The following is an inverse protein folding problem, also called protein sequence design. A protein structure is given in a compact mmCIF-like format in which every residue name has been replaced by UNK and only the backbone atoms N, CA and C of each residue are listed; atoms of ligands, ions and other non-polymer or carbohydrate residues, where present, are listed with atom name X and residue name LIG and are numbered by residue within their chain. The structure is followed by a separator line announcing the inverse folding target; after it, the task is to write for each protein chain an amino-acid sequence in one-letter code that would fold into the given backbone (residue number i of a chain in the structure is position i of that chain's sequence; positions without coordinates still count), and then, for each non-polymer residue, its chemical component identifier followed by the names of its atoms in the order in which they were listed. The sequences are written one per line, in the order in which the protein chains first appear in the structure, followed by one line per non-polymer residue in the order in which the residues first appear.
data_IF_521538447094
#
_entry.id   IF_521538447094
#
_cell.length_a   1.000
_cell.length_b   1.000
_cell.length_c   1.000
_cell.angle_alpha   90.00
_cell.angle_beta   90.00
_cell.angle_gamma   90.00
#
_symmetry.space_group_name_H-M   'P 1'
#
loop_
_entity.id
_entity.type
_entity.pdbx_description
1 polymer ?
#
# COMPACT_ATOMS: atom_id res chain seq x y z
N UNK A 1 -13.78 -15.61 -13.66
CA UNK A 1 -12.35 -16.29 -13.27
C UNK A 1 -11.93 -16.03 -11.78
N UNK A 2 -12.20 -16.53 -11.19
CA UNK A 2 -11.51 -16.94 -9.84
C UNK A 2 -10.16 -16.66 -9.68
N UNK A 3 -9.38 -16.00 -9.06
CA UNK A 3 -8.01 -15.71 -8.86
C UNK A 3 -7.44 -16.30 -7.61
N UNK A 4 -7.82 -17.98 -7.97
CA UNK A 4 -7.97 -18.72 -6.62
C UNK A 4 -6.08 -18.56 -6.22
N UNK A 5 -6.22 -17.62 -5.18
CA UNK A 5 -4.94 -17.61 -4.48
C UNK A 5 -4.80 -19.61 -4.34
N UNK A 6 -3.63 -19.99 -5.09
CA UNK A 6 -3.79 -21.95 -4.61
C UNK A 6 -2.72 -21.12 -3.21
N UNK A 7 -3.57 -21.51 -2.29
CA UNK A 7 -3.42 -21.91 -0.94
C UNK A 7 -2.39 -23.02 -0.84
N UNK A 8 -1.30 -23.68 -1.17
CA UNK A 8 -0.48 -24.73 -1.24
C UNK A 8 -0.71 -24.74 0.52
N UNK A 9 -0.99 -25.67 0.98
CA UNK A 9 -1.26 -25.95 2.72
C UNK A 9 -0.35 -26.97 2.52
N UNK A 10 0.93 -26.74 2.18
CA UNK A 10 2.10 -28.02 2.26
C UNK A 10 2.51 -27.52 3.78
N UNK A 11 2.33 -28.45 4.64
CA UNK A 11 2.93 -28.40 5.78
C UNK A 11 4.22 -29.08 5.57
N UNK A 12 5.45 -27.49 6.25
CA UNK A 12 6.72 -28.01 5.48
C UNK A 12 7.35 -29.09 7.00
N UNK A 13 7.86 -30.04 6.91
CA UNK A 13 8.55 -31.03 7.71
C UNK A 13 8.57 -30.04 9.03
N UNK A 14 8.89 -30.89 10.12
CA UNK A 14 9.24 -30.65 11.07
C UNK A 14 10.81 -30.30 11.31
N UNK A 15 11.46 -29.17 11.71
CA UNK A 15 12.63 -28.49 11.55
C UNK A 15 12.35 -27.37 10.10
N UNK A 16 12.04 -26.91 9.76
CA UNK A 16 12.04 -26.17 8.32
C UNK A 16 11.24 -25.07 9.03
N UNK A 17 12.32 -23.34 8.79
CA UNK A 17 11.98 -22.22 9.06
C UNK A 17 10.76 -21.67 9.09
N UNK A 18 10.07 -22.16 8.05
CA UNK A 18 8.40 -22.04 7.67
C UNK A 18 7.82 -22.67 8.44
N UNK A 19 8.10 -23.79 8.83
CA UNK A 19 7.31 -24.62 10.09
C UNK A 19 6.93 -23.76 11.05
N UNK A 20 8.14 -23.24 11.89
CA UNK A 20 8.49 -22.79 12.87
C UNK A 20 7.63 -21.38 13.07
N UNK A 21 7.18 -20.90 11.78
CA UNK A 21 6.68 -19.52 11.37
C UNK A 21 5.61 -19.69 11.42
N UNK A 22 4.86 -20.77 11.02
CA UNK A 22 3.33 -21.22 10.57
C UNK A 22 3.02 -21.60 12.31
N UNK A 23 3.75 -22.09 13.18
CA UNK A 23 3.28 -22.30 14.68
C UNK A 23 3.30 -21.13 15.34
N UNK A 24 3.97 -20.29 15.06
CA UNK A 24 4.30 -18.57 16.07
C UNK A 24 3.47 -18.15 15.33
N UNK A 25 2.69 -18.02 14.02
CA UNK A 25 1.60 -17.19 14.05
C UNK A 25 -0.07 -17.76 13.59
N UNK A 26 0.34 -19.38 13.86
CA UNK A 26 -1.35 -20.32 14.29
C UNK A 26 -2.25 -19.39 14.81
N UNK A 27 -3.23 -19.14 14.30
CA UNK A 27 -4.75 -18.24 15.05
C UNK A 27 -4.70 -17.54 14.78
N UNK A 28 -3.42 -16.65 14.07
CA UNK A 28 -3.65 -15.04 14.46
C UNK A 28 -3.31 -14.47 13.02
N UNK A 29 -3.88 -15.39 11.94
CA UNK A 29 -3.75 -14.97 10.72
C UNK A 29 -5.37 -14.89 9.96
N UNK A 30 -4.96 -13.88 8.67
CA UNK A 30 -6.31 -13.25 8.23
C UNK A 30 -6.91 -14.34 6.88
N UNK A 31 -8.27 -14.41 7.72
CA UNK A 31 -9.07 -15.40 6.76
C UNK A 31 -9.14 -14.50 5.58
N UNK A 32 -8.53 -14.64 4.36
CA UNK A 32 -8.89 -14.15 3.06
C UNK A 32 -10.13 -14.83 2.83
N UNK A 33 -10.10 -16.42 2.65
CA UNK A 33 -11.12 -16.84 1.60
C UNK A 33 -12.55 -16.51 2.27
N UNK A 34 -12.90 -16.14 3.81
CA UNK A 34 -14.41 -15.77 4.11
C UNK A 34 -14.79 -14.37 3.62
N UNK A 35 -13.52 -13.56 3.69
CA UNK A 35 -13.36 -12.31 3.24
C UNK A 35 -13.68 -11.90 1.40
N UNK A 36 -13.09 -13.10 0.86
CA UNK A 36 -12.74 -13.07 -0.58
C UNK A 36 -14.52 -13.16 -1.05
N UNK A 37 -14.66 -14.47 -0.47
CA UNK A 37 -16.51 -14.81 -0.78
C UNK A 37 -17.37 -13.76 -0.54
N UNK A 38 -17.20 -12.95 0.87
CA UNK A 38 -18.34 -11.85 1.00
C UNK A 38 -18.02 -10.96 0.00
N UNK A 39 -16.84 -10.00 -0.10
CA UNK A 39 -16.86 -9.31 -0.98
C UNK A 39 -16.89 -9.55 -2.69
N UNK A 40 -16.92 -10.52 -3.25
CA UNK A 40 -17.64 -11.27 -4.63
C UNK A 40 -18.98 -11.28 -4.50
N UNK A 41 -19.72 -11.39 -3.34
CA UNK A 41 -21.18 -11.54 -3.32
C UNK A 41 -22.11 -10.12 -3.77
N UNK A 42 -21.47 -8.94 -3.10
CA UNK A 42 -21.20 -8.06 -2.50
C UNK A 42 -21.08 -7.22 -4.23
N UNK A 43 -20.03 -7.33 -4.83
CA UNK A 43 -19.69 -7.28 -5.82
C UNK A 43 -20.22 -7.76 -7.11
N UNK A 44 -21.50 -8.81 -7.21
CA UNK A 44 -21.93 -9.18 -7.82
C UNK A 44 -23.22 -9.15 -7.64
N UNK A 45 -23.76 -8.48 -6.45
CA UNK A 45 -25.23 -7.56 -6.39
C UNK A 45 -25.11 -6.45 -7.25
N UNK A 46 -24.15 -5.41 -7.22
CA UNK A 46 -23.54 -4.07 -7.40
C UNK A 46 -23.29 -4.51 -9.32
N UNK A 47 -22.91 -5.02 -9.82
CA UNK A 47 -22.50 -5.62 -11.12
C UNK A 47 -24.21 -6.03 -11.80
N UNK A 48 -24.97 -6.06 -11.27
CA UNK A 48 -26.41 -6.77 -11.58
C UNK A 48 -27.43 -5.20 -11.25
N UNK A 49 -26.72 -4.67 -10.72
CA UNK A 49 -28.14 -3.28 -10.58
C UNK A 49 -26.78 -2.09 -10.47
N UNK A 50 -26.26 -1.33 -11.71
CA UNK A 50 -24.91 -0.23 -11.81
C UNK A 50 -25.54 1.02 -12.09
N UNK A 51 -26.61 1.08 -10.52
CA UNK A 51 -27.21 2.56 -10.43
C UNK A 51 -26.04 3.75 -10.30
N UNK A 52 -25.19 3.78 -10.04
CA UNK A 52 -23.64 4.78 -10.28
C UNK A 52 -23.85 5.35 -11.51
N UNK A 53 -23.85 4.34 -12.30
CA UNK A 53 -24.05 4.86 -14.02
C UNK A 53 -25.36 5.87 -14.70
N UNK A 54 -26.86 5.67 -13.62
CA UNK A 54 -27.76 6.73 -14.22
C UNK A 54 -27.71 7.64 -13.48
N UNK A 55 -26.65 7.91 -12.25
CA UNK A 55 -26.10 9.26 -11.37
C UNK A 55 -25.93 10.20 -12.48
N UNK A 56 -26.44 11.72 -12.18
CA UNK A 56 -25.46 12.71 -12.87
C UNK A 56 -23.83 12.88 -12.19
N UNK A 57 -22.83 13.28 -13.58
CA UNK A 57 -21.75 13.46 -12.58
C UNK A 57 -21.32 13.94 -11.85
N UNK A 58 -22.12 15.18 -11.10
CA UNK A 58 -22.19 16.28 -10.14
C UNK A 58 -22.72 15.77 -8.75
N UNK A 59 -23.44 14.44 -9.35
CA UNK A 59 -24.21 14.01 -7.58
C UNK A 59 -23.15 12.70 -7.82
N UNK A 60 -22.64 12.10 -8.57
CA UNK A 60 -21.65 11.28 -8.03
C UNK A 60 -20.48 11.47 -7.36
N UNK A 61 -19.82 12.69 -7.85
CA UNK A 61 -18.28 13.41 -7.31
C UNK A 61 -19.04 13.60 -5.81
N UNK A 62 -20.41 14.22 -5.30
CA UNK A 62 -20.99 14.91 -4.39
C UNK A 62 -20.74 13.41 -3.22
N UNK A 63 -21.56 12.40 -3.99
CA UNK A 63 -21.54 11.10 -2.90
C UNK A 63 -20.05 11.09 -2.46
N UNK A 64 -19.08 10.54 -3.36
CA UNK A 64 -17.24 10.02 -2.97
C UNK A 64 -17.21 11.18 -1.57
N UNK A 65 -17.25 12.82 -1.92
CA UNK A 65 -17.03 13.53 -1.18
C UNK A 65 -17.45 13.12 0.25
N UNK A 66 -19.34 13.26 -0.10
CA UNK A 66 -20.15 13.03 1.75
C UNK A 66 -19.51 11.36 1.76
N UNK A 67 -19.36 10.44 1.56
CA UNK A 67 -18.52 9.36 2.11
C UNK A 67 -17.29 9.48 2.57
N UNK A 68 -16.35 10.42 2.27
CA UNK A 68 -15.43 10.80 2.56
C UNK A 68 -15.25 11.63 4.26
N UNK A 69 -15.94 12.66 4.43
CA UNK A 69 -16.84 13.65 5.52
C UNK A 69 -17.30 12.67 6.26
N UNK A 70 -18.51 11.39 6.14
CA UNK A 70 -18.57 9.89 7.21
C UNK A 70 -17.07 9.16 7.77
N UNK A 71 -16.35 8.82 6.38
CA UNK A 71 -15.31 8.08 7.29
C UNK A 71 -14.10 9.01 8.21
N UNK A 72 -14.27 10.54 7.68
CA UNK A 72 -13.68 11.44 8.70
C UNK A 72 -14.29 11.69 9.99
N UNK A 73 -15.57 11.68 10.39
CA UNK A 73 -16.65 11.84 11.66
C UNK A 73 -16.47 10.50 12.47
N UNK A 74 -16.21 9.12 11.22
CA UNK A 74 -15.77 7.86 12.22
C UNK A 74 -14.94 8.09 13.07
N UNK A 75 -13.27 8.11 12.01
CA UNK A 75 -12.12 7.82 12.86
C UNK A 75 -12.36 9.00 14.45
N UNK A 76 -12.56 10.42 13.70
CA UNK A 76 -13.06 11.21 15.33
C UNK A 76 -13.40 10.87 16.15
N UNK A 77 -14.67 10.19 15.82
CA UNK A 77 -15.65 9.76 17.16
C UNK A 77 -14.39 8.46 17.63
N UNK A 78 -14.05 7.48 16.76
CA UNK A 78 -13.04 6.77 17.41
C UNK A 78 -11.90 7.03 18.36
N UNK A 79 -11.48 8.00 17.51
CA UNK A 79 -9.98 9.15 18.52
C UNK A 79 -11.10 10.02 19.67
N UNK A 80 -12.05 10.21 20.28
CA UNK A 80 -12.59 11.21 21.04
C UNK A 80 -13.10 9.41 21.85
N UNK A 81 -13.16 8.33 21.60
CA UNK A 81 -13.85 7.24 22.76
C UNK A 81 -12.18 7.01 22.65
N UNK A 82 -11.32 6.50 22.62
CA UNK A 82 -9.78 5.94 22.93
C UNK A 82 -8.78 6.97 23.99
N UNK A 83 -9.13 8.53 23.34
CA UNK A 83 -8.77 9.40 24.68
C UNK A 83 -9.43 9.44 26.17
N UNK A 84 -10.66 8.95 26.01
CA UNK A 84 -11.48 8.48 27.20
C UNK A 84 -10.87 7.11 28.03
N UNK A 85 -10.33 6.68 27.34
CA UNK A 85 -9.69 5.01 27.43
C UNK A 85 -8.70 5.35 28.48
N UNK A 86 -7.63 6.38 27.83
CA UNK A 86 -6.43 6.86 27.77
C UNK A 86 -6.49 7.88 28.82
N UNK A 87 -7.35 7.68 29.21
CA UNK A 87 -7.11 9.42 29.91
C UNK A 87 -7.53 8.99 31.83
N UNK A 88 -6.45 8.71 32.51
CA UNK A 88 -6.57 8.06 33.51
C UNK A 88 -7.64 9.37 34.11
N UNK A 89 -7.45 10.46 34.03
CA UNK A 89 -8.67 10.87 35.29
C UNK A 89 -10.40 10.48 34.76
N UNK A 90 -10.39 9.93 34.03
CA UNK A 90 -11.87 9.40 33.52
C UNK A 90 -12.10 7.91 34.66
N UNK A 91 -12.43 7.84 35.26
CA UNK A 91 -12.93 7.05 36.27
C UNK A 91 -13.70 5.65 35.76
N UNK A 92 -14.74 6.33 34.88
CA UNK A 92 -15.34 4.94 34.27
C UNK A 92 -15.59 5.45 32.68
N UNK A 93 -14.56 5.04 31.82
CA UNK A 93 -14.40 5.62 30.60
C UNK A 93 -15.19 4.54 29.23
N UNK A 94 -15.98 3.73 30.36
CA UNK A 94 -17.18 2.69 29.83
C UNK A 94 -18.41 3.63 29.65
N UNK A 95 -18.81 4.07 30.79
CA UNK A 95 -19.92 4.66 30.78
C UNK A 95 -20.34 6.35 29.89
N UNK A 96 -18.37 6.51 30.29
CA UNK A 96 -18.50 8.23 29.84
C UNK A 96 -18.33 8.32 28.27
N UNK A 97 -17.84 6.93 27.14
CA UNK A 97 -18.11 6.68 26.29
C UNK A 97 -19.49 6.28 25.68
N UNK A 98 -20.18 6.08 26.14
CA UNK A 98 -21.91 5.24 25.73
C UNK A 98 -22.22 6.03 24.82
N UNK A 99 -22.41 7.31 24.86
CA UNK A 99 -23.05 8.26 23.36
C UNK A 99 -22.60 7.89 22.30
N UNK A 100 -21.05 8.24 22.72
CA UNK A 100 -20.33 7.96 21.35
C UNK A 100 -19.93 6.69 20.51
N UNK A 101 -20.26 5.84 21.69
CA UNK A 101 -20.44 4.17 20.57
C UNK A 101 -21.59 4.14 20.44
N UNK A 102 -22.64 4.71 20.32
CA UNK A 102 -23.96 4.94 19.79
C UNK A 102 -23.67 5.40 18.92
N UNK A 103 -23.36 6.41 18.54
CA UNK A 103 -22.95 7.21 17.21
C UNK A 103 -21.84 6.73 16.57
N UNK A 104 -21.01 6.04 16.82
CA UNK A 104 -20.08 5.30 16.28
C UNK A 104 -20.93 4.13 15.45
N UNK A 105 -21.62 3.58 16.47
CA UNK A 105 -22.38 2.21 15.45
C UNK A 105 -23.33 2.67 14.32
N UNK A 106 -23.82 3.87 14.53
CA UNK A 106 -24.92 4.32 13.79
C UNK A 106 -24.09 4.74 12.56
N UNK A 107 -22.80 5.82 12.37
CA UNK A 107 -21.91 6.41 11.30
C UNK A 107 -21.24 4.97 10.33
N UNK A 108 -20.79 3.94 10.77
CA UNK A 108 -21.00 2.71 10.95
C UNK A 108 -21.72 1.59 10.10
N UNK A 109 -22.81 1.97 10.49
CA UNK A 109 -24.06 1.40 9.78
C UNK A 109 -24.49 1.93 8.41
N UNK A 110 -24.11 3.04 8.48
CA UNK A 110 -24.52 4.08 7.07
C UNK A 110 -23.17 4.29 6.43
N UNK A 111 -21.88 4.09 6.84
CA UNK A 111 -20.99 3.58 5.94
C UNK A 111 -21.16 2.28 5.06
N UNK A 112 -21.83 1.52 5.78
CA UNK A 112 -21.67 -0.27 5.51
C UNK A 112 -22.47 -0.42 3.89
N UNK A 113 -24.19 0.92 4.25
CA UNK A 113 -24.50 1.12 2.84
C UNK A 113 -24.50 1.48 2.03
N UNK A 114 -23.60 2.68 2.58
CA UNK A 114 -22.94 3.77 0.90
C UNK A 114 -21.75 2.74 0.25
N UNK A 115 -21.01 2.00 0.61
CA UNK A 115 -19.89 1.84 0.72
C UNK A 115 -19.85 1.08 -0.83
N UNK A 116 -20.13 -0.05 -1.16
CA UNK A 116 -20.41 -0.31 -2.24
C UNK A 116 -20.84 0.24 -3.74
N UNK A 117 -21.87 2.00 -3.33
CA UNK A 117 -22.02 2.58 -3.99
C UNK A 117 -20.86 3.60 -4.56
N UNK A 118 -19.88 4.07 -4.01
CA UNK A 118 -19.00 4.90 -3.84
C UNK A 118 -17.61 3.73 -4.16
N UNK A 119 -17.33 2.75 -3.91
CA UNK A 119 -16.32 1.86 -4.43
C UNK A 119 -17.22 1.87 -5.93
N UNK A 120 -18.34 1.45 -6.32
CA UNK A 120 -18.60 1.68 -7.88
C UNK A 120 -18.19 2.79 -8.72
N UNK A 121 -18.11 4.11 -7.79
CA UNK A 121 -17.76 5.16 -8.78
C UNK A 121 -16.42 5.39 -8.93
N UNK A 122 -15.76 5.13 -7.54
CA UNK A 122 -14.48 5.02 -8.03
C UNK A 122 -13.41 4.36 -8.95
N UNK A 123 -14.38 3.06 -8.69
CA UNK A 123 -14.13 1.79 -9.84
C UNK A 123 -14.11 2.25 -11.37
N UNK A 124 -15.29 3.03 -11.45
CA UNK A 124 -15.83 3.75 -12.99
C UNK A 124 -14.90 4.59 -13.17
N UNK A 125 -14.45 5.67 -12.11
CA UNK A 125 -13.33 6.67 -12.63
C UNK A 125 -11.89 6.32 -12.82
N UNK A 126 -11.98 5.42 -12.24
CA UNK A 126 -10.66 5.08 -12.59
C UNK A 126 -10.13 4.53 -13.96
N UNK A 127 -11.49 3.58 -14.02
CA UNK A 127 -11.42 2.40 -14.93
C UNK A 127 -11.39 3.65 -16.48
N UNK A 128 -12.18 4.73 -16.22
CA UNK A 128 -12.37 5.88 -17.31
C UNK A 128 -11.18 5.76 -17.96
N UNK A 129 -10.30 6.73 -16.78
CA UNK A 129 -8.76 7.30 -16.80
C UNK A 129 -7.93 6.71 -17.60
N UNK A 130 -8.06 4.98 -17.20
CA UNK A 130 -7.13 4.33 -17.40
C UNK A 130 -7.36 3.76 -19.24
N UNK A 131 -8.67 4.12 -19.77
CA UNK A 131 -9.38 3.42 -21.08
C UNK A 131 -8.68 4.71 -21.93
N UNK A 132 -8.64 6.16 -20.97
CA UNK A 132 -7.97 7.35 -22.13
C UNK A 132 -6.58 7.10 -22.12
N UNK A 133 -5.94 6.15 -21.06
CA UNK A 133 -3.97 6.22 -21.33
C UNK A 133 -4.01 4.97 -22.36
N UNK A 134 -5.29 4.28 -22.76
CA UNK A 134 -4.87 3.32 -23.79
C UNK A 134 -4.66 2.05 -23.33
N UNK A 135 -5.26 1.54 -21.83
CA UNK A 135 -5.26 0.20 -21.48
C UNK A 135 -6.75 -0.16 -21.86
N UNK A 136 -7.77 0.16 -22.55
CA UNK A 136 -8.69 -0.42 -22.69
C UNK A 136 -8.38 -1.58 -24.18
N UNK A 137 -9.04 -2.61 -23.90
CA UNK A 137 -9.29 -3.93 -24.59
C UNK A 137 -10.19 -3.87 -25.20
N UNK A 138 -11.09 -3.99 -26.49
CA UNK A 138 -12.25 -4.21 -26.67
C UNK A 138 -13.22 -2.83 -26.42
N UNK A 139 -12.37 -1.99 -26.07
CA UNK A 139 -13.82 -0.65 -25.25
C UNK A 139 -13.88 -0.69 -23.53
N UNK A 140 -12.82 -1.97 -23.16
CA UNK A 140 -13.49 -2.10 -21.82
C UNK A 140 -12.08 -2.39 -21.15
N UNK A 141 -11.68 -2.43 -19.85
CA UNK A 141 -10.21 -2.52 -19.29
C UNK A 141 -10.36 -4.04 -18.31
N UNK A 142 -9.74 -4.47 -19.35
CA UNK A 142 -9.30 -6.05 -18.79
C UNK A 142 -7.92 -5.80 -17.89
N UNK A 143 -8.00 -6.72 -16.68
CA UNK A 143 -9.14 -7.03 -15.54
C UNK A 143 -9.94 -5.67 -14.90
N UNK A 144 -11.06 -5.82 -14.95
CA UNK A 144 -11.95 -4.59 -14.70
C UNK A 144 -11.16 -4.15 -13.11
N UNK A 145 -11.41 -3.14 -13.17
CA UNK A 145 -11.14 -2.13 -11.90
C UNK A 145 -12.13 -2.42 -11.07
N UNK A 146 -11.63 -3.39 -9.49
CA UNK A 146 -12.10 -3.72 -8.64
C UNK A 146 -12.06 -3.77 -7.03
N UNK A 147 -12.30 -2.89 -6.64
CA UNK A 147 -12.02 -2.63 -5.15
C UNK A 147 -12.83 -2.61 -3.78
N UNK A 148 -12.53 -3.10 -2.76
CA UNK A 148 -13.27 -3.14 -1.63
C UNK A 148 -12.89 -2.58 -0.13
N UNK A 149 -13.44 -1.83 0.26
CA UNK A 149 -13.01 -0.81 1.80
C UNK A 149 -13.36 -2.23 2.48
N UNK A 150 -11.75 -2.43 3.36
CA UNK A 150 -11.42 -3.26 4.09
C UNK A 150 -10.56 -2.68 5.66
N UNK A 151 -10.72 -3.35 6.69
CA UNK A 151 -9.74 -2.94 7.40
C UNK A 151 -8.80 -4.09 6.87
N UNK A 152 -7.21 -3.63 6.98
CA UNK A 152 -6.23 -4.58 6.12
C UNK A 152 -5.51 -5.20 7.34
N UNK A 153 -4.85 -6.31 7.46
CA UNK A 153 -4.21 -6.89 7.71
C UNK A 153 -3.20 -6.05 8.10
N UNK A 154 -2.15 -6.43 9.46
CA UNK A 154 -0.58 -5.72 9.74
C UNK A 154 0.05 -6.85 8.86
N UNK A 155 1.15 -6.97 8.18
CA UNK A 155 2.42 -7.68 7.43
C UNK A 155 3.32 -7.90 8.70
N UNK A 156 3.64 -8.78 8.75
CA UNK A 156 4.82 -9.34 9.55
C UNK A 156 6.07 -9.57 8.62
N UNK A 157 7.10 -8.46 8.18
CA UNK A 157 8.09 -8.91 7.27
C UNK A 157 9.13 -9.32 7.82
N UNK A 158 9.60 -10.14 6.77
CA UNK A 158 11.20 -10.80 7.92
C UNK A 158 12.16 -10.68 6.68
N UNK A 159 12.94 -10.54 6.99
CA UNK A 159 14.83 -10.18 6.54
C UNK A 159 15.81 -10.90 7.18
N UNK A 160 16.54 -11.17 5.90
CA UNK A 160 18.14 -11.48 6.86
C UNK A 160 18.75 -10.47 7.00
N UNK A 161 19.59 -10.74 8.96
CA UNK A 161 20.16 -9.88 9.28
C UNK A 161 21.63 -9.54 8.33
N UNK A 162 21.73 -9.90 7.44
CA UNK A 162 22.96 -9.50 6.82
C UNK A 162 22.96 -8.83 5.70
N UNK A 163 21.65 -9.28 4.90
CA UNK A 163 21.31 -8.46 3.59
C UNK A 163 20.07 -7.66 3.69
N UNK A 164 19.71 -6.32 2.92
CA UNK A 164 19.03 -6.00 2.72
C UNK A 164 17.81 -6.32 1.64
N UNK A 165 16.82 -7.65 2.37
CA UNK A 165 15.90 -8.54 1.34
C UNK A 165 14.95 -8.76 1.85
N UNK A 166 13.53 -8.52 1.46
CA UNK A 166 12.75 -9.34 2.06
C UNK A 166 12.76 -11.11 1.93
N UNK A 167 12.86 -11.69 3.19
CA UNK A 167 12.50 -13.33 2.82
C UNK A 167 11.17 -13.76 2.71
N UNK A 168 10.69 -13.51 3.40
CA UNK A 168 8.90 -13.22 4.00
C UNK A 168 8.18 -12.51 4.16
N UNK A 169 6.72 -12.83 3.96
CA UNK A 169 5.33 -12.09 4.46
C UNK A 169 4.57 -12.43 4.85
N UNK A 170 4.23 -12.28 6.42
CA UNK A 170 2.83 -12.97 6.97
C UNK A 170 1.83 -12.31 7.26
N UNK A 171 0.79 -12.08 6.06
CA UNK A 171 -0.25 -11.25 7.03
C UNK A 171 -1.20 -11.80 8.51
N UNK A 172 -0.80 -10.57 9.36
CA UNK A 172 -1.73 -10.98 10.60
C UNK A 172 -3.35 -10.58 10.36
N UNK A 173 -3.69 -10.67 11.28
CA UNK A 173 -5.12 -10.29 12.18
C UNK A 173 -5.19 -8.45 11.97
N UNK A 174 -6.33 -7.97 11.28
CA UNK A 174 -6.50 -6.16 10.90
C UNK A 174 -6.37 -6.17 12.64
N UNK A 175 -6.18 -4.97 12.60
CA UNK A 175 -5.80 -4.00 14.07
C UNK A 175 -5.16 -4.82 14.75
N UNK A 176 -4.16 -6.22 14.29
CA UNK A 176 -3.10 -6.70 15.28
C UNK A 176 -3.02 -5.34 16.58
N UNK A 177 -2.28 -5.82 17.36
CA UNK A 177 -2.35 -5.00 18.80
C UNK A 177 -0.63 -4.54 18.78
N UNK A 178 -0.40 -3.14 18.73
CA UNK A 178 0.94 -3.00 19.13
C UNK A 178 2.04 -3.74 19.73
N UNK A 179 1.61 -3.84 21.30
CA UNK A 179 2.07 -4.73 22.12
C UNK A 179 2.47 -5.97 21.83
N UNK A 180 1.20 -6.79 21.00
CA UNK A 180 1.65 -8.06 20.80
C UNK A 180 2.71 -8.34 19.25
N UNK A 181 2.28 -7.34 18.59
CA UNK A 181 3.73 -6.94 17.28
C UNK A 181 4.71 -7.04 17.78
N UNK A 182 5.26 -6.40 19.02
CA UNK A 182 7.04 -6.36 19.40
C UNK A 182 6.74 -7.34 19.96
N UNK A 183 5.94 -8.07 20.46
CA UNK A 183 6.37 -9.52 21.31
C UNK A 183 6.73 -10.58 20.78
N UNK A 184 5.80 -10.42 19.15
CA UNK A 184 5.71 -11.39 18.13
C UNK A 184 7.40 -11.50 17.28
N UNK A 185 7.67 -10.00 17.16
CA UNK A 185 8.76 -9.29 16.06
C UNK A 185 9.86 -10.43 17.06
N UNK A 186 10.30 -9.77 18.84
CA UNK A 186 11.04 -10.36 19.37
C UNK A 186 11.36 -11.92 19.50
N UNK A 187 10.24 -12.76 19.41
CA UNK A 187 9.96 -13.92 18.95
C UNK A 187 10.72 -14.84 18.34
N UNK A 188 10.18 -13.96 17.14
CA UNK A 188 10.43 -14.46 15.66
C UNK A 188 11.69 -14.37 15.49
N UNK A 189 12.55 -12.88 15.79
CA UNK A 189 13.87 -12.65 15.41
C UNK A 189 14.77 -13.58 16.55
N UNK A 190 14.87 -13.74 17.84
CA UNK A 190 15.37 -14.77 18.60
C UNK A 190 15.59 -16.13 18.07
N UNK A 191 13.77 -16.88 17.49
CA UNK A 191 14.18 -18.58 17.45
C UNK A 191 14.57 -18.80 15.76
N UNK A 192 14.34 -17.68 15.25
CA UNK A 192 14.80 -17.69 13.42
C UNK A 192 16.19 -17.21 13.63
N UNK A 193 16.88 -16.17 14.30
CA UNK A 193 17.79 -15.51 14.11
C UNK A 193 17.86 -14.64 12.44
N UNK A 194 16.53 -13.79 12.42
CA UNK A 194 16.29 -13.02 11.34
C UNK A 194 16.10 -12.31 12.12
N UNK A 195 15.69 -10.65 10.93
CA UNK A 195 14.86 -9.47 11.39
C UNK A 195 13.49 -9.54 10.94
N UNK A 196 12.77 -8.68 11.99
CA UNK A 196 11.25 -8.85 11.57
C UNK A 196 10.15 -7.06 12.23
N UNK A 197 9.66 -7.60 11.69
CA UNK A 197 8.85 -6.00 11.53
C UNK A 197 7.27 -6.02 11.05
N UNK A 198 6.54 -5.80 11.94
CA UNK A 198 5.23 -5.67 11.71
C UNK A 198 4.68 -4.18 11.20
N UNK A 199 4.23 -4.18 9.71
CA UNK A 199 4.05 -3.02 9.32
C UNK A 199 2.57 -2.85 8.82
N UNK A 200 1.81 -1.74 8.90
CA UNK A 200 0.66 -1.88 8.28
C UNK A 200 0.87 -1.59 6.50
N UNK A 201 -0.02 -2.25 5.86
CA UNK A 201 -0.63 -2.01 4.49
C UNK A 201 -1.51 -1.33 3.94
N UNK A 202 -1.11 -0.08 3.02
CA UNK A 202 -2.26 0.78 2.18
C UNK A 202 -3.62 -0.30 1.08
N UNK A 203 -2.75 -1.16 0.92
CA UNK A 203 -3.89 -2.37 -0.21
C UNK A 203 -3.33 -3.60 -0.44
N UNK A 204 -3.83 -4.40 -0.79
CA UNK A 204 -3.56 -5.47 -0.95
C UNK A 204 -4.21 -6.15 -2.29
N UNK A 205 -3.19 -6.66 -3.45
CA UNK A 205 -3.82 -6.81 -4.43
C UNK A 205 -4.27 -8.09 -4.93
N UNK A 206 -5.10 -8.53 -4.21
CA UNK A 206 -6.73 -10.02 -4.36
C UNK A 206 -7.11 -9.16 -5.17
N UNK A 207 -8.24 -9.68 -6.07
CA UNK A 207 -9.25 -9.13 -6.86
C UNK A 207 -10.78 -10.04 -6.13
N UNK A 208 -11.72 -8.75 -6.08
CA UNK A 208 -11.34 -7.40 -5.71
C UNK A 208 -10.41 -7.18 -4.88
N UNK A 209 -9.45 -5.90 -4.97
CA UNK A 209 -8.48 -5.07 -4.25
C UNK A 209 -8.89 -4.72 -2.74
N UNK A 210 -8.20 -5.37 -1.74
CA UNK A 210 -8.15 -4.99 -0.56
C UNK A 210 -7.91 -3.61 -0.38
N UNK A 211 -8.50 -2.24 -0.27
CA UNK A 211 -8.02 -1.12 0.30
C UNK A 211 -8.35 -0.31 1.67
N UNK A 212 -7.74 0.23 2.05
CA UNK A 212 -7.77 0.49 3.65
C UNK A 212 -8.84 2.05 3.53
N UNK A 213 -10.06 2.07 4.41
CA UNK A 213 -10.68 3.21 4.76
C UNK A 213 -9.49 4.51 4.49
N UNK A 214 -10.04 5.52 3.96
CA UNK A 214 -9.08 7.05 3.61
C UNK A 214 -9.96 7.97 3.88
N UNK A 215 -9.86 9.20 4.73
CA UNK A 215 -9.80 10.35 4.01
C UNK A 215 -9.05 11.19 2.70
N UNK A 216 -8.46 10.76 2.59
CA UNK A 216 -7.26 11.23 1.65
C UNK A 216 -7.97 10.81 0.07
N UNK A 217 -8.54 11.28 -0.75
CA UNK A 217 -8.64 11.15 -2.04
C UNK A 217 -7.64 10.55 -2.67
N UNK A 218 -7.05 11.95 -2.63
CA UNK A 218 -5.04 11.45 -3.79
C UNK A 218 -4.90 10.38 -3.64
N UNK A 219 -4.54 9.59 -1.79
CA UNK A 219 -3.80 8.66 -1.71
C UNK A 219 -4.89 7.39 -2.15
N UNK A 220 -6.40 7.20 -1.98
CA UNK A 220 -7.46 6.39 -2.25
C UNK A 220 -7.02 6.27 -4.01
N UNK A 221 -7.11 7.01 -4.98
CA UNK A 221 -7.07 7.31 -6.21
C UNK A 221 -5.75 6.67 -6.76
N UNK A 222 -4.34 6.67 -5.77
CA UNK A 222 -3.41 6.65 -6.14
C UNK A 222 -3.55 5.25 -5.83
N UNK A 223 -3.86 4.52 -4.96
CA UNK A 223 -4.09 3.28 -4.34
C UNK A 223 -5.06 2.44 -4.82
N UNK A 224 -5.95 2.48 -5.56
CA UNK A 224 -6.98 1.92 -6.58
C UNK A 224 -5.94 1.44 -7.67
N UNK A 225 -5.47 2.24 -8.68
CA UNK A 225 -4.70 2.69 -9.39
C UNK A 225 -2.74 1.61 -9.03
N UNK A 226 -2.91 1.67 -8.36
CA UNK A 226 -1.39 0.99 -7.96
C UNK A 226 -2.36 -0.90 -7.94
N UNK A 227 -3.23 -1.28 -6.76
CA UNK A 227 -3.74 -2.23 -6.86
C UNK A 227 -4.02 -2.97 -8.39
N UNK A 228 -4.71 -2.14 -8.95
CA UNK A 228 -5.28 -2.31 -10.27
C UNK A 228 -4.15 -3.13 -11.10
N UNK A 229 -2.63 -1.61 -11.26
CA UNK A 229 -1.70 -2.44 -11.74
C UNK A 229 -1.32 -4.13 -11.49
N UNK A 230 -1.07 -4.25 -10.03
CA UNK A 230 -0.55 -5.49 -9.94
C UNK A 230 -1.75 -6.46 -10.46
N UNK A 231 -3.11 -6.36 -10.54
CA UNK A 231 -4.23 -7.06 -11.16
C UNK A 231 -3.47 -7.40 -12.84
N UNK A 232 -3.34 -6.28 -13.44
CA UNK A 232 -2.68 -6.10 -15.09
C UNK A 232 -1.79 -6.80 -15.37
N UNK A 233 -0.45 -6.53 -14.42
CA UNK A 233 0.87 -7.21 -14.41
C UNK A 233 0.87 -8.50 -13.83
N UNK A 234 0.04 -9.19 -13.48
CA UNK A 234 -0.70 -10.50 -12.96
C UNK A 234 -0.46 -11.48 -14.71
N UNK A 235 -1.45 -10.68 -15.33
CA UNK A 235 -1.58 -11.49 -16.52
C UNK A 235 -0.52 -11.76 -17.69
N UNK A 236 0.91 -11.38 -16.96
CA UNK A 236 1.98 -10.73 -17.64
C UNK A 236 3.19 -11.38 -17.00
N UNK A 237 4.36 -11.93 -17.57
CA UNK A 237 5.47 -12.51 -17.45
C UNK A 237 6.14 -11.85 -15.95
N UNK A 238 5.96 -10.28 -15.76
CA UNK A 238 6.53 -9.78 -14.66
C UNK A 238 5.61 -9.77 -13.12
N UNK A 239 4.22 -10.47 -13.62
CA UNK A 239 3.69 -10.70 -12.31
C UNK A 239 3.41 -11.89 -12.14
N UNK A 240 3.71 -13.03 -12.96
CA UNK A 240 4.13 -14.23 -13.15
C UNK A 240 5.37 -14.65 -12.09
N UNK A 241 6.38 -13.48 -12.22
CA UNK A 241 7.40 -14.13 -11.42
C UNK A 241 7.50 -13.05 -10.13
N UNK A 242 6.63 -12.67 -9.34
CA UNK A 242 6.32 -11.80 -8.84
C UNK A 242 6.70 -12.08 -7.17
N UNK A 243 6.50 -13.49 -6.79
CA UNK A 243 6.99 -14.31 -5.63
C UNK A 243 8.25 -15.12 -5.94
N UNK A 244 8.80 -14.89 -6.91
CA UNK A 244 9.47 -16.09 -7.31
C UNK A 244 11.11 -15.12 -7.36
N UNK A 245 10.82 -14.85 -7.74
CA UNK A 245 12.27 -13.30 -7.86
C UNK A 245 11.82 -11.56 -7.58
N UNK A 246 13.02 -11.59 -6.33
CA UNK A 246 12.60 -10.35 -5.72
C UNK A 246 13.12 -8.96 -6.69
N UNK A 247 14.09 -9.27 -7.79
CA UNK A 247 13.64 -8.24 -8.96
C UNK A 247 12.66 -8.05 -9.43
N UNK A 248 11.58 -9.11 -9.98
CA UNK A 248 10.66 -8.60 -10.63
C UNK A 248 9.29 -8.37 -9.73
N UNK A 249 9.68 -8.50 -8.51
CA UNK A 249 9.11 -8.09 -7.72
C UNK A 249 9.12 -6.50 -7.27
N UNK A 250 10.34 -6.08 -7.37
CA UNK A 250 10.79 -4.80 -7.18
C UNK A 250 10.57 -3.88 -8.36
N UNK A 251 10.47 -4.95 -9.17
CA UNK A 251 10.47 -3.76 -10.63
C UNK A 251 8.53 -3.56 -10.97
N UNK A 252 7.88 -4.80 -10.61
CA UNK A 252 6.17 -4.79 -10.01
C UNK A 252 5.85 -3.77 -9.38
N UNK A 253 6.47 -3.38 -8.06
CA UNK A 253 6.10 -2.61 -7.23
C UNK A 253 5.89 -0.95 -7.72
N UNK A 254 7.67 -1.10 -8.42
CA UNK A 254 7.93 0.59 -8.76
C UNK A 254 6.87 0.96 -10.12
N UNK A 255 6.64 -0.44 -10.90
CA UNK A 255 5.56 -0.13 -12.31
C UNK A 255 4.12 0.54 -10.90
N UNK A 256 3.75 -0.11 -10.29
CA UNK A 256 2.53 0.13 -9.85
C UNK A 256 2.64 1.54 -8.94
N UNK A 257 3.57 1.52 -8.25
CA UNK A 257 3.65 3.25 -7.72
C UNK A 257 3.66 4.26 -8.52
N UNK A 258 4.38 3.80 -9.98
CA UNK A 258 4.62 5.04 -10.68
C UNK A 258 3.03 5.64 -11.43
N UNK A 259 2.56 4.06 -12.20
CA UNK A 259 0.99 4.05 -12.69
C UNK A 259 0.10 4.65 -11.48
N UNK A 260 0.13 4.30 -9.97
CA UNK A 260 -1.23 4.35 -9.53
C UNK A 260 -0.83 6.41 -9.19
N UNK A 261 0.32 6.99 -9.04
CA UNK A 261 0.71 8.17 -9.17
C UNK A 261 0.28 8.92 -10.50
N UNK A 262 0.63 8.31 -11.60
CA UNK A 262 0.02 8.98 -12.67
C UNK A 262 -1.52 9.02 -12.88
N UNK A 263 -2.12 8.01 -12.93
CA UNK A 263 -3.25 7.83 -12.95
C UNK A 263 -4.56 8.14 -11.62
N UNK A 264 -3.91 8.34 -10.76
CA UNK A 264 -4.35 8.53 -9.27
C UNK A 264 -4.61 10.69 -9.87
N UNK A 265 -3.07 10.91 -9.73
CA UNK A 265 -3.44 12.40 -10.43
C UNK A 265 -4.48 12.58 -11.64
N UNK A 266 -4.68 12.08 -12.51
CA UNK A 266 -5.44 12.14 -13.50
C UNK A 266 -6.79 12.15 -13.28
N UNK A 267 -7.34 10.84 -12.30
CA UNK A 267 -8.95 10.97 -11.69
C UNK A 267 -8.85 12.29 -11.08
N UNK A 268 -7.82 13.04 -10.37
CA UNK A 268 -8.26 14.05 -9.47
C UNK A 268 -8.34 14.89 -10.30
N UNK A 269 -7.44 15.09 -11.15
CA UNK A 269 -7.82 16.90 -11.85
C UNK A 269 -8.82 16.44 -12.91
N UNK A 270 -9.18 15.27 -12.87
CA UNK A 270 -11.20 14.80 -13.93
C UNK A 270 -12.14 15.36 -13.14
N UNK A 271 -12.08 14.78 -12.13
CA UNK A 271 -13.03 14.67 -10.98
C UNK A 271 -12.93 15.46 -10.10
N UNK A 272 -12.21 15.82 -9.48
CA UNK A 272 -11.95 16.39 -7.88
C UNK A 272 -10.66 17.51 -8.03
N UNK A 273 -10.85 19.00 -9.07
CA UNK A 273 -9.51 19.65 -8.87
C UNK A 273 -9.58 20.26 -8.14
N UNK A 274 -10.26 20.31 -7.20
CA UNK A 274 -9.67 21.31 -5.67
C UNK A 274 -9.08 19.94 -5.15
N UNK A 275 -9.30 18.97 -5.17
CA UNK A 275 -7.98 17.87 -4.26
C UNK A 275 -6.55 17.77 -5.41
N UNK A 276 -6.55 18.15 -6.25
CA UNK A 276 -5.21 17.97 -6.62
C UNK A 276 -4.03 18.52 -5.68
N UNK A 277 -2.69 17.26 -5.34
CA UNK A 277 -2.06 17.78 -4.34
C UNK A 277 -1.15 18.77 -5.62
N UNK A 278 -0.67 20.18 -4.97
CA UNK A 278 0.47 21.11 -5.47
C UNK A 278 1.68 20.16 -6.06
N UNK A 279 2.24 20.20 -7.64
CA UNK A 279 3.36 20.00 -8.04
C UNK A 279 4.44 20.18 -6.48
N UNK A 280 5.36 18.76 -6.37
CA UNK A 280 6.39 18.75 -5.48
C UNK A 280 7.58 20.36 -5.70
N UNK A 281 7.38 20.83 -4.94
CA UNK A 281 8.75 21.96 -4.52
C UNK A 281 10.01 21.32 -5.04
N UNK A 282 10.03 22.43 -6.62
CA UNK A 282 11.26 21.83 -6.97
C UNK A 282 12.54 22.54 -6.24
N UNK A 283 13.28 21.55 -5.33
CA UNK A 283 14.22 21.68 -5.15
C UNK A 283 15.39 22.40 -5.49
N UNK A 284 15.48 23.63 -5.88
CA UNK A 284 16.76 24.73 -6.25
C UNK A 284 17.65 23.98 -6.07
N UNK A 285 17.83 23.04 -6.95
CA UNK A 285 19.63 22.41 -6.84
C UNK A 285 20.07 23.67 -6.52
N UNK A 286 20.88 24.14 -5.16
CA UNK A 286 21.85 24.56 -4.59
C UNK A 286 22.94 24.80 -5.91
N UNK A 287 23.05 26.00 -6.81
CA UNK A 287 24.65 25.61 -7.34
C UNK A 287 25.44 26.20 -6.25
N UNK A 288 26.12 24.83 -5.79
CA UNK A 288 26.85 25.04 -4.63
C UNK A 288 27.75 25.41 -6.02
N UNK A 289 28.26 26.71 -5.93
CA UNK A 289 29.01 27.15 -6.12
C UNK A 289 30.16 26.66 -6.63
N UNK A 290 30.58 26.87 -8.09
CA UNK A 290 32.38 26.52 -8.54
C UNK A 290 33.30 27.00 -8.12
N UNK A 291 33.50 26.89 -6.46
CA UNK A 291 34.37 27.48 -5.45
C UNK A 291 35.24 26.69 -4.72
N UNK A 292 35.61 25.78 -5.35
CA UNK A 292 36.81 25.13 -4.84
C UNK A 292 37.54 24.00 -5.93
N UNK A 293 37.99 24.65 -7.02
CA UNK A 293 38.90 24.25 -7.68
C UNK A 293 39.75 25.28 -7.15
N UNK A 294 40.71 24.70 -6.43
CA UNK A 294 41.80 24.76 -5.91
C UNK A 294 42.62 23.90 -6.73
N UNK A 295 43.58 24.34 -7.72
CA UNK A 295 44.36 22.71 -8.27
C UNK A 295 44.88 22.13 -7.22
N UNK A 296 44.62 20.94 -7.31
CA UNK A 296 45.34 19.55 -6.31
C UNK A 296 46.84 19.76 -6.95
N UNK A 297 47.53 20.54 -6.47
CA UNK A 297 49.15 20.30 -6.84
C UNK A 297 49.73 18.85 -6.22
N UNK A 298 49.37 18.03 -7.32
CA UNK A 298 50.24 16.54 -6.78
C UNK A 298 51.97 16.78 -6.24
N UNK A 299 52.46 16.56 -5.11
CA UNK A 299 53.61 17.05 -5.30
C UNK A 299 55.12 15.62 -6.11
N UNK A 300 54.33 15.37 -7.17
CA UNK A 300 55.36 14.26 -8.14
C UNK A 300 54.98 14.79 -8.95
N UNK A 301 56.04 15.01 -9.97
CA UNK A 301 55.81 14.97 -11.63
C UNK A 301 55.99 13.91 -12.50
N UNK A 302 55.39 13.47 -13.47
CA UNK A 302 55.14 12.37 -13.79
C UNK A 302 55.17 12.77 -15.65
N UNK A 303 56.57 12.87 -16.68
CA UNK A 303 56.22 12.77 -17.38
C UNK A 303 55.57 12.01 -18.03
N UNK A 304 54.67 12.25 -19.65
CA UNK A 304 54.28 11.34 -20.20
C UNK A 304 55.49 10.99 -21.52
N UNK A 305 55.43 9.79 -21.94
CA UNK A 305 56.27 9.50 -23.10
C UNK A 305 55.75 7.47 -23.52
N UNK A 306 55.02 8.08 -24.72
CA UNK A 306 54.03 6.87 -24.78
C UNK A 306 55.10 5.53 -24.37
N UNK A 307 54.41 4.04 -23.96
CA UNK A 307 54.78 2.52 -24.11
C UNK A 307 55.16 2.09 -22.83
N UNK A 308 54.88 1.90 -22.31
CA UNK A 308 55.42 1.26 -20.72
C UNK A 308 55.81 1.95 -19.10
N UNK A 309 55.33 1.52 -18.46
CA UNK A 309 55.20 2.33 -16.91
C UNK A 309 56.60 2.80 -16.41
N UNK A 310 55.98 4.19 -15.96
CA UNK A 310 57.31 5.04 -15.78
C UNK A 310 57.34 5.47 -14.49
N UNK A 311 58.62 5.70 -13.85
CA UNK A 311 58.82 6.34 -11.86
C UNK A 311 58.24 7.75 -12.11
N UNK A 312 57.86 8.17 -10.97
CA UNK A 312 57.70 9.28 -10.57
C UNK A 312 58.82 9.26 -9.04
N UNK A 313 59.16 10.65 -9.27
CA UNK A 313 60.25 11.15 -8.35
C UNK A 313 59.70 12.34 -7.74
N UNK A 314 59.72 12.40 -6.19
CA UNK A 314 59.39 13.89 -4.91
C UNK A 314 60.51 14.77 -5.50
N UNK A 315 59.22 16.21 -5.54
CA UNK A 315 60.34 17.30 -6.05
C UNK A 315 61.04 17.51 -4.77
N UNK A 316 62.17 18.61 -4.71
CA UNK A 316 62.99 18.50 -3.80
C UNK A 316 62.77 20.13 -3.57
N UNK A 317 62.25 20.05 -2.05
CA UNK A 317 61.86 21.69 -1.11
C UNK A 317 62.93 22.23 -1.27
N UNK A 318 62.25 23.71 -1.34
CA UNK A 318 62.84 25.22 -0.76
C UNK A 318 61.70 25.56 0.11
#
# INVERSE_FOLDING_TARGET
MAMLFLLRWEYPPPGDPTYQLAYLTAGREFNFVSWELGALLGKAGQALSPLHRYLPPQSRRQIVLDYLDLVQAIHRTEDEINRLYADPQVADPEAASASLRVRLARLRAQQAREQLLVEAILEEQVATVLADEGFAFLGEIVPPVSFHFTPLPRMLVISPRDEIRQMEAVPLQAGFPVDQAAALEAQVDERLNVSSLVVPIGGLALYPAMTLESTSLPWLAETIAHEWTHHYLFLRPLGWQYESNPEARTINETAANLVGKAIGRKVLERYYPEQVPPPPRRHRRSRLRRQSRRPFTSPWRCGRRASTWTNCWPKPGG
#
